data_IF_070353756419
#
_entry.id   IF_070353756419
#
_cell.length_a   1.000
_cell.length_b   1.000
_cell.length_c   1.000
_cell.angle_alpha   90.00
_cell.angle_beta   90.00
_cell.angle_gamma   90.00
#
_symmetry.space_group_name_H-M   'P 1'
#
loop_
_entity.id
_entity.type
_entity.pdbx_description
1 polymer ?
#
# COMPACT_ATOMS: atom_id res chain seq x y z
N UNK A 1 17.21 -5.92 3.04
CA UNK A 1 16.37 -6.83 2.57
C UNK A 1 15.59 -6.45 0.72
N UNK A 2 15.69 -7.79 0.40
CA UNK A 2 15.71 -7.40 -1.12
C UNK A 2 14.06 -7.22 -1.32
N UNK A 3 13.77 -6.40 -2.47
CA UNK A 3 12.23 -6.36 -2.71
C UNK A 3 12.55 -6.98 -3.94
N UNK A 4 10.79 -7.22 -4.65
CA UNK A 4 9.49 -7.61 -3.88
C UNK A 4 9.65 -9.45 -2.95
N UNK A 5 9.06 -9.18 -1.68
CA UNK A 5 8.70 -10.19 -0.93
C UNK A 5 7.52 -10.88 -0.95
N UNK A 6 7.44 -12.08 -1.64
CA UNK A 6 6.80 -13.26 -2.29
C UNK A 6 5.73 -13.75 -0.54
N UNK A 7 6.55 -13.38 0.45
CA UNK A 7 6.36 -13.87 1.83
C UNK A 7 5.57 -13.02 2.25
N UNK A 8 5.68 -11.75 2.80
CA UNK A 8 4.92 -10.41 2.85
C UNK A 8 3.54 -10.37 2.06
N UNK A 9 3.43 -10.01 1.05
CA UNK A 9 2.64 -10.38 -0.46
C UNK A 9 1.75 -11.21 0.05
N UNK A 10 2.18 -12.67 0.59
CA UNK A 10 1.19 -13.40 0.81
C UNK A 10 0.24 -13.65 1.90
N UNK A 11 1.24 -13.08 2.48
CA UNK A 11 0.32 -12.90 4.19
C UNK A 11 -0.54 -11.64 3.93
N UNK A 12 -0.46 -10.10 3.35
CA UNK A 12 -1.45 -9.69 3.48
C UNK A 12 -2.68 -10.01 2.40
N UNK A 13 -2.20 -10.95 1.65
CA UNK A 13 -3.07 -11.86 0.83
C UNK A 13 -3.82 -12.46 1.54
N UNK A 14 -3.70 -13.11 2.10
CA UNK A 14 -4.33 -13.93 3.37
C UNK A 14 -5.40 -13.29 4.15
N UNK A 15 -4.33 -12.35 4.54
CA UNK A 15 -5.12 -11.41 5.67
C UNK A 15 -6.53 -10.89 5.17
N UNK A 16 -6.06 -10.69 3.53
CA UNK A 16 -7.24 -10.03 2.67
C UNK A 16 -8.64 -10.93 2.89
N UNK A 17 -8.10 -12.23 2.56
CA UNK A 17 -9.54 -13.53 2.40
C UNK A 17 -10.27 -13.62 3.68
N UNK A 18 -9.23 -13.47 5.14
CA UNK A 18 -9.73 -14.10 6.09
C UNK A 18 -10.56 -12.71 6.81
N UNK A 19 -10.04 -11.66 7.08
CA UNK A 19 -10.89 -10.10 7.27
C UNK A 19 -12.06 -9.35 5.95
N UNK A 20 -11.74 -10.32 5.04
CA UNK A 20 -12.92 -9.44 3.71
C UNK A 20 -12.08 -8.08 3.86
N UNK A 21 -11.07 -7.34 3.42
CA UNK A 21 -11.01 -6.03 3.24
C UNK A 21 -9.43 -6.14 2.78
N UNK A 22 -8.89 -4.82 2.18
CA UNK A 22 -8.00 -4.47 1.71
C UNK A 22 -6.49 -4.40 3.20
N UNK A 23 -5.59 -4.62 2.53
CA UNK A 23 -4.82 -4.83 3.67
C UNK A 23 -3.67 -4.07 2.89
N UNK A 24 -2.61 -3.68 4.04
CA UNK A 24 -1.28 -3.13 2.95
C UNK A 24 -0.34 -2.94 5.32
N UNK A 25 0.83 -3.14 4.75
CA UNK A 25 1.84 -3.20 5.53
C UNK A 25 2.89 -2.09 5.08
N UNK A 26 3.66 -1.64 6.30
CA UNK A 26 4.55 -0.57 6.15
C UNK A 26 5.79 -1.79 6.77
N UNK A 27 7.02 -2.18 6.53
CA UNK A 27 8.01 -2.87 6.62
C UNK A 27 9.27 -2.01 6.21
N UNK A 28 10.17 -2.67 7.56
CA UNK A 28 11.45 -1.99 8.09
C UNK A 28 12.68 -1.97 7.09
N UNK A 29 13.42 -2.09 7.23
CA UNK A 29 14.62 -2.08 6.07
C UNK A 29 15.20 -3.99 6.38
N UNK A 30 15.19 -4.31 7.38
CA UNK A 30 15.26 -5.74 7.95
C UNK A 30 14.39 -7.01 7.14
N UNK A 31 13.31 -6.29 6.49
CA UNK A 31 11.97 -6.53 6.16
C UNK A 31 11.25 -7.48 7.13
N UNK A 32 10.63 -6.90 8.43
CA UNK A 32 9.73 -6.91 9.10
C UNK A 32 8.76 -5.95 9.06
N UNK A 33 7.66 -6.58 9.04
CA UNK A 33 6.15 -5.69 9.86
C UNK A 33 6.14 -5.14 10.81
N UNK A 34 6.45 -3.71 10.63
CA UNK A 34 6.18 -2.36 11.75
C UNK A 34 4.79 -2.97 11.82
N UNK A 35 3.90 -2.26 11.42
CA UNK A 35 2.40 -2.52 11.23
C UNK A 35 1.78 -2.50 9.93
N UNK A 36 0.34 -3.31 10.19
CA UNK A 36 -0.57 -3.23 9.37
C UNK A 36 -1.68 -2.56 9.40
N UNK A 37 -1.92 -1.77 8.45
CA UNK A 37 -4.19 -1.36 8.40
C UNK A 37 -4.51 -2.11 7.35
N UNK A 38 -5.67 -1.74 7.36
CA UNK A 38 -7.01 -1.86 6.60
C UNK A 38 -7.73 -1.17 6.25
N UNK A 39 -8.69 -1.36 5.25
CA UNK A 39 -9.81 -0.79 5.02
C UNK A 39 -10.57 -0.05 6.28
N UNK A 40 -11.14 0.94 6.80
CA UNK A 40 -11.99 1.29 7.80
C UNK A 40 -12.82 2.86 8.08
N UNK A 41 -12.91 3.28 6.47
CA UNK A 41 -13.24 4.25 5.97
C UNK A 41 -15.35 3.88 6.81
N UNK A 42 -15.80 3.35 6.25
CA UNK A 42 -17.25 3.33 7.36
C UNK A 42 -17.13 3.07 8.85
N UNK A 43 -16.55 1.97 9.50
CA UNK A 43 -16.25 2.73 10.74
C UNK A 43 -15.81 3.13 11.73
N UNK A 44 -15.02 3.83 11.09
CA UNK A 44 -14.19 5.20 11.47
C UNK A 44 -14.72 6.54 11.12
N UNK A 45 -16.07 6.82 10.30
CA UNK A 45 -16.66 7.62 9.42
C UNK A 45 -14.85 8.66 9.26
N UNK A 46 -14.07 8.07 8.50
CA UNK A 46 -13.19 9.34 7.81
C UNK A 46 -12.75 8.44 6.11
N UNK A 47 -13.11 9.34 5.53
CA UNK A 47 -12.86 8.95 3.97
C UNK A 47 -11.35 8.67 3.62
N UNK A 48 -10.09 9.08 4.88
CA UNK A 48 -8.90 8.53 4.33
C UNK A 48 -8.77 7.12 4.76
N UNK A 49 -9.44 7.15 5.22
CA UNK A 49 -8.79 5.81 6.60
C UNK A 49 -8.41 4.56 5.14
N UNK A 50 -8.51 4.58 4.30
CA UNK A 50 -7.78 3.46 3.45
C UNK A 50 -6.29 2.79 4.26
N UNK A 51 -6.64 1.40 3.75
CA UNK A 51 -5.39 0.51 4.03
C UNK A 51 -4.27 0.60 4.53
N UNK A 52 -3.75 1.45 3.43
CA UNK A 52 -2.50 2.11 2.85
C UNK A 52 -1.91 3.45 4.14
N UNK A 53 -3.16 3.80 3.89
CA UNK A 53 -3.24 4.94 5.35
C UNK A 53 -3.04 4.72 6.57
N UNK A 54 -3.93 3.71 7.08
CA UNK A 54 -4.10 3.63 8.36
C UNK A 54 -2.58 2.44 8.86
N UNK A 55 -1.84 1.96 7.88
CA UNK A 55 -0.94 1.17 7.67
C UNK A 55 0.40 2.16 8.13
N UNK A 56 0.70 3.17 7.48
CA UNK A 56 1.50 4.47 7.64
C UNK A 56 1.13 5.24 8.79
N UNK A 57 -0.16 5.03 9.09
CA UNK A 57 -0.47 5.90 10.74
C UNK A 57 -0.28 4.81 11.78
N UNK A 58 -0.35 4.04 11.41
CA UNK A 58 0.23 2.89 12.94
C UNK A 58 1.64 2.63 12.92
N UNK A 59 2.35 2.62 11.75
CA UNK A 59 3.41 2.80 11.80
C UNK A 59 4.55 4.06 12.21
N UNK A 60 4.02 5.35 11.80
CA UNK A 60 4.64 6.16 12.65
C UNK A 60 3.89 6.57 13.70
N UNK A 61 2.98 6.00 14.04
CA UNK A 61 2.49 6.02 15.90
C UNK A 61 3.64 5.21 16.51
N UNK A 62 3.62 3.64 16.20
CA UNK A 62 4.32 3.14 16.46
C UNK A 62 6.07 3.43 16.93
N UNK A 63 6.37 4.11 15.66
CA UNK A 63 7.84 4.66 15.37
C UNK A 63 8.04 5.92 16.52
N UNK A 64 6.95 6.40 16.52
CA UNK A 64 7.43 7.61 16.64
C UNK A 64 7.78 8.93 16.05
N UNK A 65 7.83 8.64 14.54
CA UNK A 65 8.03 9.69 13.61
C UNK A 65 6.67 10.04 12.76
N UNK A 66 6.72 11.18 12.09
CA UNK A 66 6.08 11.44 10.92
C UNK A 66 6.49 11.60 9.45
N UNK A 67 8.06 10.73 9.29
CA UNK A 67 8.59 10.41 8.33
C UNK A 67 9.10 9.73 8.66
N UNK A 68 9.74 8.17 7.44
CA UNK A 68 10.72 7.52 7.61
C UNK A 68 11.62 7.77 7.36
N UNK A 69 12.85 6.87 8.28
CA UNK A 69 14.28 6.78 7.79
C UNK A 69 14.31 6.12 6.43
N UNK A 70 15.36 5.96 6.05
CA UNK A 70 15.44 5.33 4.92
C UNK A 70 15.36 4.12 4.67
N UNK A 71 14.64 3.28 4.09
CA UNK A 71 15.07 1.50 3.40
C UNK A 71 13.65 1.22 4.04
N UNK A 72 12.50 2.51 4.66
CA UNK A 72 11.12 1.55 4.88
C UNK A 72 9.95 1.56 3.47
N UNK A 73 9.38 0.39 3.06
CA UNK A 73 8.82 0.02 2.00
C UNK A 73 7.10 -0.06 2.28
N UNK A 74 5.99 -0.02 1.36
CA UNK A 74 4.71 -0.32 2.03
C UNK A 74 4.18 -1.08 1.06
N UNK A 75 3.70 -2.38 1.44
CA UNK A 75 3.09 -3.24 0.59
C UNK A 75 1.62 -2.93 0.71
N UNK A 76 0.95 -3.45 -0.24
CA UNK A 76 -0.52 -3.02 -0.41
C UNK A 76 -1.09 -4.15 -1.51
N UNK A 77 -2.56 -4.84 -0.82
CA UNK A 77 -3.01 -5.99 -1.86
C UNK A 77 -3.31 -5.34 -3.00
N UNK A 78 -4.27 -3.66 -3.15
CA UNK A 78 -3.99 -3.28 -4.09
C UNK A 78 -3.67 -2.10 -4.29
N UNK A 79 -3.84 -1.75 -5.87
CA UNK A 79 -3.20 -0.62 -6.30
C UNK A 79 -3.52 0.87 -5.44
N UNK A 80 -2.61 1.79 -4.94
CA UNK A 80 -2.79 2.62 -3.97
C UNK A 80 -3.66 3.83 -4.81
N UNK A 81 -4.50 4.38 -4.37
CA UNK A 81 -5.06 5.34 -5.30
C UNK A 81 -4.75 6.69 -4.91
N UNK A 82 -4.69 7.87 -5.58
CA UNK A 82 -3.76 9.33 -5.98
C UNK A 82 -3.35 9.43 -4.38
N UNK A 83 -4.74 9.52 -3.22
CA UNK A 83 -4.33 10.01 -2.01
C UNK A 83 -3.05 8.83 -1.33
N UNK A 84 -3.65 8.19 -1.52
CA UNK A 84 -2.45 6.78 -0.83
C UNK A 84 -1.02 7.22 -1.22
N UNK A 85 -0.82 6.75 -2.73
CA UNK A 85 0.12 6.85 -3.83
C UNK A 85 0.32 8.43 -3.29
N UNK A 86 0.25 9.41 -2.91
CA UNK A 86 0.79 10.82 -2.45
C UNK A 86 1.27 10.55 -0.94
N UNK A 87 0.57 9.69 -0.30
CA UNK A 87 0.73 9.36 1.29
C UNK A 87 2.66 9.22 1.00
N UNK A 88 2.38 8.15 0.16
CA UNK A 88 3.61 7.35 0.23
C UNK A 88 4.53 8.56 0.34
N UNK A 89 4.85 9.29 -0.69
CA UNK A 89 5.79 10.04 -0.87
C UNK A 89 6.08 11.35 0.33
N UNK A 90 5.01 11.54 1.13
CA UNK A 90 4.80 12.61 2.06
C UNK A 90 5.38 11.79 3.53
N UNK A 91 5.51 10.71 3.52
CA UNK A 91 6.12 9.93 4.86
C UNK A 91 7.48 8.92 4.46
N UNK A 92 7.90 9.58 2.93
CA UNK A 92 9.50 9.80 2.68
C UNK A 92 9.61 7.63 2.95
N UNK A 93 8.38 7.33 1.88
CA UNK A 93 8.69 5.36 1.77
C UNK A 93 9.47 5.35 0.75
N UNK A 94 10.24 4.64 0.39
CA UNK A 94 11.23 4.34 -0.37
C UNK A 94 10.56 3.57 -1.49
N UNK A 95 10.10 2.72 -1.41
CA UNK A 95 9.16 1.85 -2.28
C UNK A 95 8.15 1.03 -2.01
N UNK A 96 7.43 0.69 -2.95
CA UNK A 96 5.59 0.69 -2.76
C UNK A 96 5.66 -0.69 -3.40
N UNK A 97 4.92 -2.01 -3.19
CA UNK A 97 4.93 -3.32 -3.79
C UNK A 97 3.24 -3.31 -3.72
N UNK A 98 2.73 -3.19 -5.14
CA UNK A 98 1.21 -3.81 -5.04
C UNK A 98 0.83 -4.85 -5.82
N UNK A 99 0.32 -5.55 -5.50
CA UNK A 99 -0.83 -6.59 -6.09
C UNK A 99 -2.01 -5.75 -6.65
N UNK A 100 -2.86 -5.87 -7.81
CA UNK A 100 -3.57 -5.07 -8.48
C UNK A 100 -4.79 -6.30 -8.93
N UNK A 101 -5.83 -5.73 -9.29
CA UNK A 101 -6.73 -6.62 -10.11
C UNK A 101 -6.91 -5.96 -11.42
N UNK A 102 -6.37 -5.87 -12.70
CA UNK A 102 -6.17 -5.20 -13.97
C UNK A 102 -7.87 -5.32 -14.77
N UNK A 103 -9.22 -5.96 -13.88
CA UNK A 103 -10.05 -5.74 -14.38
C UNK A 103 -10.95 -4.63 -13.45
N UNK A 104 -10.14 -4.56 -12.80
CA UNK A 104 -10.84 -3.09 -11.93
C UNK A 104 -10.50 -1.39 -12.60
N UNK A 105 -9.15 -1.96 -13.79
CA UNK A 105 -8.52 -0.52 -14.32
C UNK A 105 -9.45 0.02 -15.65
N UNK A 106 -9.50 1.16 -15.22
CA UNK A 106 -10.59 1.97 -16.34
C UNK A 106 -12.08 1.91 -16.33
N UNK A 107 -12.20 1.38 -14.72
CA UNK A 107 -14.09 1.07 -14.48
C UNK A 107 -14.33 2.20 -13.47
N UNK A 108 -15.08 3.27 -13.87
CA UNK A 108 -16.23 3.67 -12.90
C UNK A 108 -16.30 4.16 -11.75
N UNK A 109 -16.31 2.83 -11.24
CA UNK A 109 -15.53 2.74 -9.77
C UNK A 109 -13.98 1.94 -9.11
N UNK A 110 -13.75 2.42 -9.99
CA UNK A 110 -12.01 2.61 -9.63
C UNK A 110 -11.54 3.52 -9.18
N UNK A 111 -10.97 3.87 -8.00
CA UNK A 111 -11.00 4.78 -7.02
C UNK A 111 -8.89 5.05 -7.45
N UNK A 112 -8.75 4.48 -8.08
CA UNK A 112 -7.23 4.76 -8.78
C UNK A 112 -7.15 5.28 -9.70
N UNK A 113 -8.00 6.41 -10.07
CA UNK A 113 -8.93 7.60 -11.05
C UNK A 113 -7.49 8.21 -11.61
N UNK A 114 -6.05 8.57 -10.75
CA UNK A 114 -4.74 8.69 -11.62
C UNK A 114 -3.84 7.58 -10.82
N UNK A 115 -3.18 6.91 -11.87
CA UNK A 115 -2.22 5.49 -11.71
C UNK A 115 -1.20 6.22 -10.67
N UNK A 116 -1.05 4.75 -9.75
CA UNK A 116 -0.10 5.34 -9.11
C UNK A 116 1.49 5.22 -9.34
N UNK A 117 1.62 4.71 -10.54
CA UNK A 117 3.04 5.68 -11.21
C UNK A 117 3.07 7.02 -11.51
N UNK A 118 1.91 7.36 -12.08
CA UNK A 118 1.88 8.77 -12.05
C UNK A 118 1.97 9.63 -11.46
N UNK A 119 1.06 9.40 -9.84
CA UNK A 119 1.67 10.40 -8.56
C UNK A 119 2.97 9.83 -8.14
N UNK A 120 3.28 8.99 -8.14
CA UNK A 120 5.00 8.64 -8.00
C UNK A 120 5.96 9.03 -8.51
N UNK A 121 6.00 9.49 -10.14
CA UNK A 121 6.53 10.20 -11.03
C UNK A 121 6.48 11.43 -10.74
N UNK A 122 5.40 11.60 -10.44
CA UNK A 122 4.93 13.59 -10.26
C UNK A 122 5.44 14.19 -9.15
N UNK A 123 5.22 13.33 -8.00
CA UNK A 123 6.12 13.95 -6.50
C UNK A 123 7.44 13.65 -6.61
N UNK A 124 8.55 12.96 -7.46
CA UNK A 124 9.70 12.48 -7.26
C UNK A 124 10.85 13.31 -7.12
N UNK A 125 10.65 14.34 -7.20
CA UNK A 125 11.13 15.68 -6.98
C UNK A 125 11.00 15.90 -5.53
N UNK A 126 9.87 15.95 -4.54
CA UNK A 126 9.60 15.60 -3.17
C UNK A 126 10.57 14.44 -2.27
N UNK A 127 10.39 13.06 -2.70
CA UNK A 127 10.84 11.97 -2.63
C UNK A 127 11.07 11.01 -3.54
N UNK A 128 11.94 10.10 -3.71
CA UNK A 128 12.07 9.13 -5.47
C UNK A 128 11.53 8.02 -4.34
N UNK A 129 10.24 7.35 -5.35
CA UNK A 129 9.81 5.77 -4.25
C UNK A 129 10.30 4.66 -5.54
N UNK A 130 10.68 3.97 -5.33
CA UNK A 130 10.46 2.74 -5.98
C UNK A 130 9.18 2.32 -6.06
N UNK A 131 8.83 1.39 -7.37
CA UNK A 131 7.60 0.77 -7.51
C UNK A 131 7.53 -0.64 -8.40
N UNK A 132 7.22 -2.05 -7.21
CA UNK A 132 6.39 -3.03 -8.10
C UNK A 132 5.15 -2.84 -8.00
N UNK A 133 4.51 -3.04 -9.24
CA UNK A 133 3.30 -3.21 -9.59
C UNK A 133 2.83 -4.58 -10.25
N UNK A 134 1.73 -5.06 -10.19
CA UNK A 134 1.33 -6.26 -10.63
C UNK A 134 1.63 -7.39 -9.94
N UNK A 135 2.13 -7.36 -8.68
CA UNK A 135 3.21 -8.19 -7.95
C UNK A 135 1.95 -9.58 -7.77
N UNK A 136 2.27 -10.85 -7.40
CA UNK A 136 1.19 -11.84 -7.10
C UNK A 136 -0.66 -11.68 -7.61
N UNK A 137 -0.50 -11.02 -8.67
CA UNK A 137 -1.59 -10.77 -9.52
C UNK A 137 -2.88 -11.70 -9.41
N UNK A 138 -2.47 -13.03 -9.92
CA UNK A 138 -2.94 -13.92 -9.94
C UNK A 138 -3.65 -14.51 -8.36
N UNK A 139 -2.75 -14.19 -7.70
CA UNK A 139 -3.52 -14.56 -6.09
C UNK A 139 -4.40 -13.92 -5.88
N UNK A 140 -4.56 -12.47 -5.67
CA UNK A 140 -4.89 -11.78 -5.17
C UNK A 140 -6.21 -11.09 -6.25
N UNK A 141 -5.99 -11.98 -7.63
CA UNK A 141 -7.05 -11.69 -8.83
C UNK A 141 -8.68 -12.52 -8.47
N UNK A 142 -8.06 -13.86 -7.86
CA UNK A 142 -9.09 -14.86 -7.27
C UNK A 142 -9.91 -14.29 -6.34
N UNK A 143 -9.58 -13.31 -5.44
CA UNK A 143 -10.38 -12.84 -4.46
C UNK A 143 -11.42 -11.86 -5.02
N UNK A 144 -11.05 -11.32 -6.21
CA UNK A 144 -12.50 -10.45 -6.83
C UNK A 144 -13.31 -11.37 -7.80
N UNK A 145 -13.62 -12.23 -7.88
CA UNK A 145 -13.96 -13.09 -8.64
C UNK A 145 -15.30 -13.45 -8.28
#
# INVERSE_FOLDING_TARGET
>A
MRHPSREIMSELIHDQWTKDSIFAAVIDPDGNIVAKGHTTVGPDNDPTAHAEINAIRNACRKLGVSRFPDGYWLYTTFEPCPMCASAIIWAGIDGVVYANNPDYRGKEDNWSFISCEKVIEAGSYLHKSEMVKDFMIDEIKAYFI
#
